data_IF_311016307806
#
_entry.id   IF_311016307806
#
_cell.length_a   1.000
_cell.length_b   1.000
_cell.length_c   1.000
_cell.angle_alpha   90.00
_cell.angle_beta   90.00
_cell.angle_gamma   90.00
#
_symmetry.space_group_name_H-M   'P 1'
#
loop_
_entity.id
_entity.type
_entity.pdbx_description
1 polymer ?
#
# COMPACT_ATOMS: atom_id res chain seq x y z
N UNK A 1 -7.60 -9.58 21.03
CA UNK A 1 -8.52 -9.40 19.38
C UNK A 1 -6.95 -9.19 18.24
N UNK A 2 -7.14 -9.49 17.33
CA UNK A 2 -6.47 -8.93 16.70
C UNK A 2 -6.78 -7.96 16.04
N UNK A 3 -5.79 -6.88 15.72
CA UNK A 3 -6.30 -5.73 15.18
C UNK A 3 -6.89 -5.95 13.94
N UNK A 4 -5.71 -6.47 12.98
CA UNK A 4 -6.86 -7.03 11.93
C UNK A 4 -6.06 -8.65 11.30
N UNK A 5 -7.09 -9.16 10.29
CA UNK A 5 -7.10 -10.67 9.80
C UNK A 5 -7.10 -10.52 8.56
N UNK A 6 -6.18 -11.09 7.75
CA UNK A 6 -6.82 -11.91 6.56
C UNK A 6 -7.55 -12.22 6.18
N UNK A 7 -8.38 -11.56 5.17
CA UNK A 7 -9.83 -12.50 4.64
C UNK A 7 -10.26 -12.22 3.01
N UNK A 8 -10.36 -13.16 2.56
CA UNK A 8 -10.75 -12.82 1.19
C UNK A 8 -11.00 -11.41 0.73
N UNK A 9 -11.97 -10.98 1.75
CA UNK A 9 -12.14 -9.41 1.32
C UNK A 9 -11.52 -8.30 0.73
N UNK A 10 -10.06 -8.76 1.04
CA UNK A 10 -8.93 -8.14 0.66
C UNK A 10 -8.10 -8.89 -0.53
N UNK A 11 -8.94 -9.65 -0.74
CA UNK A 11 -7.76 -10.50 -2.19
C UNK A 11 -8.07 -9.80 -3.74
N UNK A 12 -7.14 -9.39 -3.99
CA UNK A 12 -8.14 -8.23 -5.38
C UNK A 12 -7.69 -8.79 -6.83
N UNK A 13 -6.95 -10.09 -6.40
CA UNK A 13 -7.13 -11.23 -7.84
C UNK A 13 -5.66 -10.84 -8.26
N UNK A 14 -4.95 -10.17 -8.22
CA UNK A 14 -3.34 -9.83 -8.33
C UNK A 14 -2.41 -11.01 -7.50
N UNK A 15 -2.10 -11.49 -7.69
CA UNK A 15 -1.10 -12.23 -6.91
C UNK A 15 -0.01 -11.85 -6.09
N UNK A 16 0.91 -11.00 -6.25
CA UNK A 16 1.94 -10.30 -6.08
C UNK A 16 1.92 -9.70 -4.96
N UNK A 17 0.06 -8.39 -5.30
CA UNK A 17 -0.38 -7.77 -4.40
C UNK A 17 -1.30 -8.44 -3.51
N UNK A 18 -1.56 -9.93 -3.57
CA UNK A 18 -2.26 -10.07 -2.47
C UNK A 18 -1.41 -10.83 -1.11
N UNK A 19 -0.20 -11.00 -1.78
CA UNK A 19 0.95 -12.30 -0.84
C UNK A 19 1.54 -10.83 0.01
N UNK A 20 1.76 -9.84 -0.80
CA UNK A 20 2.48 -8.25 -0.27
C UNK A 20 1.11 -7.92 0.85
N UNK A 21 -0.57 -7.53 0.64
CA UNK A 21 -1.09 -7.68 1.65
C UNK A 21 -1.07 -8.56 2.40
N UNK A 22 -1.27 -10.07 2.41
CA UNK A 22 -0.47 -10.83 3.57
C UNK A 22 0.42 -11.15 4.71
N UNK A 23 1.42 -10.55 4.12
CA UNK A 23 2.65 -10.27 4.66
C UNK A 23 2.90 -9.02 5.75
N UNK A 24 2.06 -7.70 4.86
CA UNK A 24 1.79 -6.34 5.64
C UNK A 24 0.71 -6.81 6.66
N UNK A 25 -0.11 -7.49 6.77
CA UNK A 25 -1.08 -7.89 8.34
C UNK A 25 -0.46 -8.43 9.10
N UNK A 26 -0.03 -9.80 8.76
CA UNK A 26 1.25 -10.24 9.29
C UNK A 26 2.59 -9.07 10.44
N UNK A 27 2.70 -8.36 10.01
CA UNK A 27 3.81 -7.73 10.47
C UNK A 27 2.83 -6.49 11.20
N UNK A 28 1.96 -6.14 11.01
CA UNK A 28 0.67 -5.31 11.99
C UNK A 28 0.93 -5.94 13.14
N UNK A 29 0.12 -7.38 12.81
CA UNK A 29 -0.29 -8.11 13.97
C UNK A 29 1.08 -8.45 14.79
N UNK A 30 2.64 -8.82 14.73
CA UNK A 30 3.39 -9.16 15.16
C UNK A 30 4.08 -7.63 15.96
N UNK A 31 3.95 -6.22 15.44
CA UNK A 31 4.30 -5.32 16.23
C UNK A 31 3.54 -4.99 16.97
N UNK A 32 2.25 -5.25 16.96
CA UNK A 32 0.72 -5.09 17.86
C UNK A 32 1.39 -5.94 19.26
N UNK A 33 1.86 -7.09 19.09
CA UNK A 33 2.22 -7.84 20.08
C UNK A 33 3.67 -7.74 20.80
N UNK A 34 4.49 -6.68 20.02
CA UNK A 34 5.89 -7.30 20.25
C UNK A 34 6.36 -6.32 21.58
N UNK A 35 7.47 -6.48 22.39
CA UNK A 35 8.06 -6.25 23.23
C UNK A 35 8.68 -5.05 22.54
N UNK A 36 9.12 -4.43 24.10
CA UNK A 36 9.91 -3.06 23.56
C UNK A 36 11.73 -3.33 22.59
N UNK A 37 12.02 -4.53 23.48
CA UNK A 37 13.41 -4.79 23.05
C UNK A 37 13.30 -5.30 21.81
N UNK A 38 12.25 -5.82 20.89
CA UNK A 38 12.41 -6.04 19.52
C UNK A 38 11.39 -5.46 18.39
N UNK A 39 10.41 -4.18 19.07
CA UNK A 39 9.99 -3.53 18.21
C UNK A 39 10.54 -2.42 17.39
N UNK A 40 11.90 -2.13 17.64
CA UNK A 40 12.51 -1.51 17.19
C UNK A 40 13.09 -1.71 15.26
N UNK A 41 13.26 -3.34 15.71
CA UNK A 41 14.04 -4.25 14.50
C UNK A 41 12.37 -4.39 13.86
N UNK A 42 11.19 -4.69 14.24
CA UNK A 42 10.29 -5.66 13.60
C UNK A 42 9.84 -4.21 12.96
N UNK A 43 9.86 -2.80 13.36
CA UNK A 43 9.41 -1.58 12.76
C UNK A 43 10.47 -1.36 11.71
N UNK A 44 11.53 -1.44 11.64
CA UNK A 44 12.67 -1.36 10.51
C UNK A 44 12.16 -1.99 8.87
N UNK A 45 12.19 -3.31 10.02
CA UNK A 45 11.86 -4.47 8.84
C UNK A 45 10.30 -3.66 7.87
N UNK A 46 9.13 -3.68 9.34
CA UNK A 46 7.72 -3.40 8.64
C UNK A 46 7.98 -2.00 7.51
N UNK A 47 8.96 -1.30 7.92
CA UNK A 47 9.49 0.14 6.95
C UNK A 47 9.94 -0.41 5.63
N UNK A 48 10.58 -1.01 5.82
CA UNK A 48 11.75 -1.47 4.41
C UNK A 48 10.21 -2.50 3.51
N UNK A 49 9.33 -3.64 4.13
CA UNK A 49 8.98 -3.84 3.51
C UNK A 49 7.56 -2.98 2.52
N UNK A 50 7.30 -2.23 3.48
CA UNK A 50 6.08 -1.19 2.77
C UNK A 50 6.93 -0.35 1.93
N UNK A 51 8.04 0.25 2.09
CA UNK A 51 8.82 0.78 0.25
C UNK A 51 8.89 -0.05 -0.47
N UNK A 52 9.55 -1.33 -0.43
CA UNK A 52 9.02 -2.04 -1.57
C UNK A 52 8.29 -2.47 -2.57
N UNK A 53 7.06 -2.86 -1.74
CA UNK A 53 5.44 -2.88 -1.99
C UNK A 53 5.52 -1.73 -2.67
N UNK A 54 5.42 -0.43 -2.00
CA UNK A 54 5.04 0.98 -2.66
C UNK A 54 6.00 1.09 -3.96
N UNK A 55 6.92 0.95 -3.68
CA UNK A 55 8.40 1.17 -5.03
C UNK A 55 7.29 -0.03 -6.39
N UNK A 56 7.37 -1.10 -6.15
CA UNK A 56 6.73 -2.26 -7.36
C UNK A 56 5.11 -1.48 -7.53
N UNK A 57 4.46 -1.05 -6.98
CA UNK A 57 3.30 -0.61 -7.34
C UNK A 57 3.40 0.66 -8.09
N UNK A 58 4.11 1.99 -7.36
CA UNK A 58 4.27 3.07 -8.30
C UNK A 58 5.21 2.64 -9.87
N UNK A 59 6.03 2.12 -9.48
CA UNK A 59 6.73 1.37 -11.35
C UNK A 59 5.28 0.62 -12.39
N UNK A 60 4.56 -0.15 -11.69
CA UNK A 60 3.62 -0.33 -12.81
C UNK A 60 2.88 0.97 -12.75
N UNK A 61 2.24 1.67 -12.03
CA UNK A 61 0.96 2.56 -12.52
C UNK A 61 1.82 3.90 -13.31
N UNK A 62 3.41 4.06 -12.97
CA UNK A 62 3.79 4.82 -14.18
C UNK A 62 4.20 4.19 -15.66
N UNK A 63 4.64 3.12 -15.39
CA UNK A 63 4.72 2.14 -16.69
C UNK A 63 3.49 1.99 -17.34
N UNK A 64 2.21 2.01 -16.74
CA UNK A 64 1.41 1.91 -17.49
C UNK A 64 0.47 2.91 -17.86
N UNK A 65 0.82 4.15 -17.62
CA UNK A 65 0.00 4.99 -17.40
C UNK A 65 -1.26 5.54 -16.19
N UNK A 66 -1.11 4.57 -15.31
CA UNK A 66 -2.59 4.69 -14.65
C UNK A 66 -2.85 5.85 -14.55
N UNK A 67 -3.96 6.40 -14.98
CA UNK A 67 -4.94 7.69 -14.50
C UNK A 67 -4.94 8.06 -13.45
N UNK A 68 -5.39 7.74 -12.00
CA UNK A 68 -4.99 7.84 -10.92
C UNK A 68 -3.84 8.12 -10.23
N UNK A 69 -2.52 8.24 -11.14
CA UNK A 69 -1.26 7.77 -10.54
C UNK A 69 -0.90 8.73 -9.54
N UNK A 70 -1.56 10.01 -9.37
CA UNK A 70 -0.70 11.12 -8.75
C UNK A 70 -1.50 11.31 -7.29
N UNK A 71 -2.14 10.58 -6.82
CA UNK A 71 -3.30 10.47 -5.85
C UNK A 71 -3.01 9.18 -4.98
N UNK A 72 -2.30 8.01 -5.81
CA UNK A 72 -2.11 7.13 -4.77
C UNK A 72 -0.39 7.59 -4.77
N UNK A 73 0.41 7.80 -5.46
CA UNK A 73 1.90 7.94 -5.09
C UNK A 73 1.53 8.86 -3.76
N UNK A 74 1.18 9.89 -4.18
CA UNK A 74 0.83 11.02 -2.98
C UNK A 74 0.36 10.03 -1.56
N UNK A 75 -0.54 9.46 -1.29
CA UNK A 75 -0.97 8.86 -0.33
C UNK A 75 0.23 7.71 -0.10
N UNK A 76 0.97 7.19 -1.03
CA UNK A 76 2.17 6.25 -0.71
C UNK A 76 3.28 6.76 0.42
N UNK A 77 3.94 8.17 -0.07
CA UNK A 77 4.43 9.01 0.32
C UNK A 77 4.39 9.32 1.53
N UNK A 78 3.10 10.31 1.65
CA UNK A 78 2.60 10.34 3.33
C UNK A 78 2.95 9.26 4.78
N UNK A 79 2.58 8.15 3.72
CA UNK A 79 2.26 7.01 5.14
C UNK A 79 3.91 6.84 5.13
N UNK A 80 4.68 6.90 4.29
CA UNK A 80 6.03 6.63 4.47
C UNK A 80 6.76 7.71 5.16
N UNK A 81 6.31 8.56 4.87
CA UNK A 81 7.42 9.77 5.67
C UNK A 81 6.98 9.73 7.23
N UNK A 82 5.19 9.70 7.48
CA UNK A 82 4.62 9.49 8.75
C UNK A 82 5.04 8.10 9.46
N UNK A 83 5.63 7.22 8.52
CA UNK A 83 6.15 5.80 9.23
C UNK A 83 7.79 6.10 10.03
N UNK A 84 8.67 6.98 8.70
CA UNK A 84 9.90 7.41 9.39
C UNK A 84 10.18 7.97 10.24
N UNK A 85 8.79 9.22 10.31
CA UNK A 85 9.04 10.15 11.84
C UNK A 85 8.92 9.76 13.14
N UNK A 86 7.87 8.46 12.80
CA UNK A 86 7.20 7.97 14.10
C UNK A 86 8.53 7.08 14.39
N UNK A 87 9.39 6.54 13.48
CA UNK A 87 10.43 5.57 14.22
C UNK A 87 11.75 6.36 14.23
N UNK A 88 11.99 7.54 13.95
CA UNK A 88 13.09 8.61 14.87
C UNK A 88 12.80 8.80 16.32
N UNK A 89 11.42 8.89 16.70
CA UNK A 89 11.01 9.14 17.68
C UNK A 89 10.56 8.21 18.71
N UNK A 90 10.65 6.57 18.12
CA UNK A 90 10.84 5.39 19.15
C UNK A 90 12.31 5.27 19.04
N UNK A 91 13.21 5.73 18.16
CA UNK A 91 14.52 5.16 18.32
C UNK A 91 15.44 6.29 19.46
N UNK A 92 15.70 7.47 19.46
CA UNK A 92 15.62 8.53 19.46
C UNK A 92 15.32 9.30 20.94
N UNK A 93 13.76 9.14 21.04
CA UNK A 93 13.37 9.57 22.35
C UNK A 93 12.22 8.01 23.20
N UNK A 94 12.67 7.16 22.86
CA UNK A 94 12.38 6.25 23.21
C UNK A 94 10.31 6.13 23.28
N UNK A 95 9.48 6.68 22.37
CA UNK A 95 8.48 6.79 22.40
C UNK A 95 7.63 5.80 22.02
N UNK A 96 7.87 4.72 22.33
CA UNK A 96 6.98 3.10 21.99
C UNK A 96 5.87 3.76 21.84
N UNK A 97 4.65 4.62 22.89
CA UNK A 97 3.37 4.57 23.12
C UNK A 97 3.14 5.11 21.26
N UNK A 98 4.15 6.52 21.36
CA UNK A 98 3.68 6.68 19.69
C UNK A 98 3.87 5.51 18.58
N UNK A 99 4.84 4.70 18.18
CA UNK A 99 4.99 3.62 17.76
C UNK A 99 3.77 2.58 17.61
N UNK A 100 3.06 2.34 18.35
CA UNK A 100 2.03 1.22 19.02
C UNK A 100 0.94 1.96 18.51
N UNK A 101 0.98 3.62 18.85
CA UNK A 101 -0.66 4.10 17.79
C UNK A 101 -0.64 3.97 16.63
N UNK A 102 0.48 4.43 16.05
CA UNK A 102 0.89 4.05 14.82
C UNK A 102 0.85 2.40 14.17
N UNK A 103 1.24 1.53 14.50
CA UNK A 103 0.50 0.36 13.94
C UNK A 103 -0.84 -0.02 14.27
N UNK A 104 -1.49 0.49 15.00
CA UNK A 104 -2.80 -0.02 15.40
C UNK A 104 -3.33 0.95 14.27
N UNK A 105 -3.18 2.31 13.64
CA UNK A 105 -3.71 3.36 12.82
C UNK A 105 -3.56 2.46 11.16
N UNK A 106 -2.56 1.55 11.11
CA UNK A 106 -2.57 1.37 9.75
C UNK A 106 -3.02 0.36 9.52
N UNK A 107 -4.00 -0.50 10.37
CA UNK A 107 -4.61 -1.31 10.07
C UNK A 107 -6.11 -0.80 9.48
N UNK A 108 -6.74 0.13 9.84
CA UNK A 108 -7.95 0.84 9.35
C UNK A 108 -7.26 1.60 7.84
N UNK A 109 -6.09 2.21 8.24
CA UNK A 109 -5.22 2.85 6.78
C UNK A 109 -5.64 2.06 5.92
N UNK A 110 -4.95 0.70 5.88
CA UNK A 110 -4.57 -0.82 5.20
C UNK A 110 -5.76 -1.17 4.66
N UNK A 111 -7.01 -1.34 5.52
CA UNK A 111 -8.34 -1.50 4.83
C UNK A 111 -8.71 -0.74 4.06
N UNK A 112 -8.70 0.44 3.95
CA UNK A 112 -9.61 1.79 3.50
C UNK A 112 -8.97 1.52 2.45
N UNK A 113 -7.17 1.43 2.05
CA UNK A 113 -6.44 1.91 0.91
C UNK A 113 -6.47 0.72 -0.52
N UNK A 114 -6.17 -0.47 0.41
CA UNK A 114 -6.83 -1.69 -0.27
C UNK A 114 -7.69 -2.03 -1.08
N UNK A 115 -8.98 -1.51 -0.27
CA UNK A 115 -10.29 -1.56 -1.04
C UNK A 115 -10.43 -0.61 -1.77
N UNK A 116 -10.11 0.72 -1.50
CA UNK A 116 -9.86 1.90 -2.91
C UNK A 116 -8.97 1.73 -3.89
N UNK A 117 -7.53 2.15 -3.59
CA UNK A 117 -6.39 2.72 -4.46
C UNK A 117 -6.41 1.68 -5.16
N UNK A 118 -5.67 0.62 -4.20
CA UNK A 118 -5.24 -0.94 -4.95
C UNK A 118 -5.97 -1.80 -5.72
N UNK A 119 -7.32 -2.01 -4.99
CA UNK A 119 -8.76 -2.42 -5.76
C UNK A 119 -8.71 -1.60 -7.09
N UNK A 120 -8.78 -0.45 -7.40
CA UNK A 120 -8.49 0.35 -8.73
C UNK A 120 -7.39 -0.02 -9.23
N UNK A 121 -5.98 -0.09 -9.16
CA UNK A 121 -4.97 -0.62 -9.60
C UNK A 121 -4.86 -2.40 -9.90
N UNK A 122 -5.43 -3.28 -9.34
CA UNK A 122 -5.72 -4.49 -9.60
C UNK A 122 -6.96 -4.48 -11.02
N UNK A 123 -7.66 -4.32 -10.70
CA UNK A 123 -8.87 -4.47 -11.99
C UNK A 123 -8.14 -3.23 -13.43
N UNK A 124 -7.70 -2.32 -13.38
CA UNK A 124 -6.33 -1.74 -14.34
C UNK A 124 -5.46 -2.79 -14.66
N UNK A 125 -4.72 -2.98 -13.68
CA UNK A 125 -3.91 -4.06 -14.15
C UNK A 125 -4.78 -5.63 -15.38
N UNK A 126 -5.65 -6.37 -14.37
CA UNK A 126 -6.37 -6.98 -15.20
C UNK A 126 -7.58 -6.70 -16.58
N UNK A 127 -7.73 -5.55 -16.77
CA UNK A 127 -8.57 -4.92 -17.70
C UNK A 127 -7.20 -4.98 -18.84
N UNK A 128 -6.01 -4.91 -18.50
CA UNK A 128 -4.92 -5.21 -19.57
C UNK A 128 -4.42 -6.42 -19.76
N UNK A 129 -5.17 -7.47 -19.74
CA UNK A 129 -4.68 -8.40 -19.55
C UNK A 129 -3.69 -9.64 -18.81
N UNK A 130 -3.78 -9.19 -17.35
CA UNK A 130 -2.74 -9.63 -16.56
C UNK A 130 -3.54 -11.01 -16.08
N UNK A 131 -2.21 -11.88 -16.04
CA UNK A 131 -2.67 -13.67 -15.77
C UNK A 131 -1.77 -13.69 -14.59
N UNK A 132 -2.59 -14.08 -13.88
CA UNK A 132 -1.81 -15.20 -12.78
C UNK A 132 -1.32 -16.05 -12.29
N UNK A 133 -1.41 -16.84 -13.83
CA UNK A 133 -0.76 -18.29 -14.11
C UNK A 133 0.53 -17.85 -14.53
N UNK A 134 1.15 -16.79 -15.03
CA UNK A 134 2.23 -15.92 -15.56
C UNK A 134 3.28 -15.18 -14.30
N UNK A 135 4.41 -15.46 -14.58
CA UNK A 135 5.31 -14.50 -13.32
C UNK A 135 4.88 -13.13 -13.73
N UNK A 136 4.69 -12.06 -12.77
CA UNK A 136 4.58 -10.88 -13.11
C UNK A 136 5.68 -10.03 -14.32
N UNK A 137 6.74 -10.55 -13.64
CA UNK A 137 8.32 -9.51 -14.63
C UNK A 137 8.40 -10.23 -15.79
N UNK A 138 7.70 -11.63 -16.33
CA UNK A 138 7.29 -12.17 -17.46
C UNK A 138 6.23 -11.93 -18.71
N UNK A 139 5.47 -10.83 -17.80
CA UNK A 139 4.23 -10.43 -18.83
C UNK A 139 4.52 -8.98 -18.59
N UNK A 140 5.21 -8.01 -17.98
CA UNK A 140 5.15 -6.71 -17.36
C UNK A 140 5.16 -5.53 -18.51
N UNK A 141 5.93 -6.43 -19.73
CA UNK A 141 5.67 -5.92 -21.29
C UNK A 141 4.56 -5.91 -21.63
N UNK A 142 4.23 -7.02 -21.61
CA UNK A 142 2.22 -7.10 -22.39
C UNK A 142 1.10 -6.34 -22.06
N UNK A 143 1.58 -5.82 -20.25
CA UNK A 143 0.95 -5.01 -19.79
C UNK A 143 0.96 -3.97 -19.72
N UNK A 144 2.19 -2.99 -20.23
CA UNK A 144 2.69 -1.71 -20.28
C UNK A 144 1.80 -1.56 -21.95
N UNK A 145 2.49 -2.51 -22.74
CA UNK A 145 1.81 -2.43 -24.33
C UNK A 145 0.35 -2.54 -24.62
N UNK A 146 -0.48 -2.96 -23.75
CA UNK A 146 -2.14 -3.42 -24.12
C UNK A 146 -2.40 -1.88 -23.23
N UNK A 147 -3.04 -1.25 -24.21
CA UNK A 147 -3.76 -0.43 -24.19
C UNK A 147 -5.44 -0.36 -24.49
N UNK A 148 -6.37 -0.67 -23.46
CA UNK A 148 -7.56 -0.56 -24.09
C UNK A 148 -8.37 0.61 -24.42
N UNK A 149 -9.11 0.35 -25.85
CA UNK A 149 -9.51 0.91 -26.75
C UNK A 149 -10.30 2.23 -25.77
N UNK A 150 -10.64 1.76 -24.44
CA UNK A 150 -11.94 2.28 -23.42
C UNK A 150 -11.16 3.43 -22.20
N UNK A 151 -10.30 3.36 -22.72
CA UNK A 151 -9.37 4.67 -21.35
C UNK A 151 -9.42 6.10 -21.77
N UNK A 152 -9.99 6.22 -22.76
CA UNK A 152 -9.45 7.34 -22.96
C UNK A 152 -10.29 8.84 -22.43
N UNK A 153 -11.00 8.35 -21.71
CA UNK A 153 -11.94 9.42 -20.85
C UNK A 153 -12.04 9.34 -19.31
N UNK A 154 -11.30 9.37 -18.93
CA UNK A 154 -11.35 9.92 -17.29
C UNK A 154 -10.20 11.05 -16.82
N UNK A 155 -10.89 12.27 -17.15
CA UNK A 155 -10.07 13.10 -16.07
C UNK A 155 -9.82 12.48 -14.70
N UNK A 156 -9.00 12.66 -14.00
CA UNK A 156 -8.37 12.61 -12.65
C UNK A 156 -8.78 13.72 -12.03
N UNK A 157 -10.27 13.74 -11.72
CA UNK A 157 -10.60 14.70 -10.24
C UNK A 157 -10.71 14.01 -9.07
N UNK A 158 -9.04 14.34 -8.86
CA UNK A 158 -8.45 13.97 -7.30
C UNK A 158 -9.48 15.29 -6.54
N UNK A 159 -10.58 15.02 -6.24
CA UNK A 159 -11.05 16.20 -5.73
C UNK A 159 -10.49 16.67 -4.16
N UNK A 160 -9.75 18.09 -4.53
CA UNK A 160 -9.24 19.23 -3.21
C UNK A 160 -10.43 19.30 -2.84
N UNK A 161 -10.67 18.77 -1.45
CA UNK A 161 -11.85 18.87 -0.14
C UNK A 161 -10.72 19.92 0.46
N UNK A 162 -11.15 21.32 -0.24
CA UNK A 162 -10.81 22.61 0.01
C UNK A 162 -11.38 22.64 1.49
N UNK A 163 -10.52 22.76 2.94
CA UNK A 163 -11.13 22.99 4.18
C UNK A 163 -10.95 24.73 4.01
N UNK A 164 -12.03 25.14 3.80
CA UNK A 164 -12.59 26.76 4.72
C UNK A 164 -12.32 26.50 5.93
N UNK A 165 -11.74 27.03 6.80
CA UNK A 165 -11.07 27.33 7.79
C UNK A 165 -12.65 28.32 7.91
N UNK A 166 -13.66 28.15 8.78
CA UNK A 166 -14.37 29.11 9.91
C UNK A 166 -13.84 28.91 11.30
#
# INVERSE_FOLDING_TARGET
MSLIEWSDQFALGVEWMDDTHREFVQMVQSLDSAGEDGFLAQYDAFIAHTEDHFQRENEIMQQTAFPPLHCHLSEHENVLNIMRDVRRMVADEGRFDVGRVLVREMAPWFTNHAATMDNMLAAFIQARGYDPDIPFEEQKLNLINNIPESASCASPDCGAGSHEAH
#
